data_IF_977815187111
#
_entry.id   IF_977815187111
#
_cell.length_a   1.000
_cell.length_b   1.000
_cell.length_c   1.000
_cell.angle_alpha   90.00
_cell.angle_beta   90.00
_cell.angle_gamma   90.00
#
_symmetry.space_group_name_H-M   'P 1'
#
loop_
_entity.id
_entity.type
_entity.pdbx_description
1 polymer ?
#
# COMPACT_ATOMS: atom_id res chain seq x y z
N UNK A 1 22.88 -22.66 -65.81
CA UNK A 1 24.08 -22.79 -64.62
C UNK A 1 24.35 -21.73 -63.62
N UNK A 2 25.18 -20.47 -64.28
CA UNK A 2 25.96 -19.44 -63.65
C UNK A 2 24.36 -18.72 -63.07
N UNK A 3 23.08 -18.61 -64.16
CA UNK A 3 21.86 -17.45 -63.41
C UNK A 3 21.44 -18.44 -62.47
N UNK A 4 21.24 -19.64 -62.38
CA UNK A 4 20.77 -20.16 -61.46
C UNK A 4 21.16 -20.56 -60.12
N UNK A 5 22.96 -20.32 -59.83
CA UNK A 5 23.45 -19.97 -58.82
C UNK A 5 23.37 -18.99 -58.28
N UNK A 6 23.16 -17.44 -59.55
CA UNK A 6 22.95 -16.32 -58.66
C UNK A 6 20.97 -16.35 -58.13
N UNK A 7 20.70 -16.77 -58.41
CA UNK A 7 19.24 -16.85 -58.17
C UNK A 7 19.04 -17.34 -56.68
N UNK A 8 20.07 -19.00 -56.42
CA UNK A 8 19.90 -19.23 -55.14
C UNK A 8 20.42 -18.85 -54.11
N UNK A 9 21.60 -17.81 -54.24
CA UNK A 9 22.47 -16.92 -53.56
C UNK A 9 21.12 -15.77 -53.03
N UNK A 10 20.92 -15.19 -54.37
CA UNK A 10 19.82 -14.03 -53.70
C UNK A 10 18.77 -14.64 -51.78
N UNK A 11 17.85 -16.18 -52.72
CA UNK A 11 16.82 -15.84 -52.28
C UNK A 11 17.40 -16.65 -50.55
N UNK A 12 18.56 -16.74 -50.67
CA UNK A 12 19.28 -17.21 -48.93
C UNK A 12 19.65 -16.17 -48.71
N UNK A 13 20.43 -15.02 -49.14
CA UNK A 13 20.92 -13.83 -48.19
C UNK A 13 19.09 -13.17 -48.09
N UNK A 14 18.42 -13.07 -48.78
CA UNK A 14 17.18 -12.42 -48.19
C UNK A 14 16.35 -12.93 -47.03
N UNK A 15 16.34 -14.45 -47.01
CA UNK A 15 16.04 -15.16 -46.13
C UNK A 15 17.10 -14.81 -44.71
N UNK A 16 18.08 -14.63 -44.59
CA UNK A 16 18.46 -14.37 -43.48
C UNK A 16 18.41 -12.83 -42.92
N UNK A 17 18.64 -12.02 -43.91
CA UNK A 17 18.35 -10.27 -44.07
C UNK A 17 16.54 -10.35 -43.15
N UNK A 18 15.65 -11.29 -43.52
CA UNK A 18 14.23 -11.06 -42.60
C UNK A 18 14.52 -11.64 -41.17
N UNK A 19 15.37 -12.78 -41.28
CA UNK A 19 15.54 -13.85 -39.93
C UNK A 19 16.20 -12.78 -38.62
N UNK A 20 16.89 -11.72 -39.41
CA UNK A 20 18.18 -10.96 -38.23
C UNK A 20 16.93 -9.81 -38.09
N UNK A 21 16.80 -8.94 -38.73
CA UNK A 21 15.63 -8.30 -39.23
C UNK A 21 14.35 -8.27 -37.80
N UNK A 22 13.88 -9.36 -37.99
CA UNK A 22 12.98 -9.78 -37.21
C UNK A 22 13.22 -10.05 -35.47
N UNK A 23 14.43 -10.76 -35.58
CA UNK A 23 15.16 -10.97 -34.14
C UNK A 23 15.65 -9.61 -33.38
N UNK A 24 15.71 -8.63 -34.23
CA UNK A 24 15.93 -7.09 -33.68
C UNK A 24 14.58 -6.50 -33.14
N UNK A 25 13.81 -7.25 -33.62
CA UNK A 25 12.39 -6.22 -33.14
C UNK A 25 11.80 -7.02 -31.48
N UNK A 26 12.37 -7.96 -31.32
CA UNK A 26 11.96 -8.94 -30.30
C UNK A 26 12.53 -8.28 -29.29
N UNK A 27 13.98 -8.32 -29.49
CA UNK A 27 15.26 -7.89 -28.22
C UNK A 27 14.82 -6.71 -27.63
N UNK A 28 14.07 -5.86 -28.17
CA UNK A 28 14.21 -4.29 -27.95
C UNK A 28 12.82 -4.12 -27.25
N UNK A 29 11.86 -4.69 -27.01
CA UNK A 29 10.77 -5.03 -26.12
C UNK A 29 10.81 -6.21 -24.93
N UNK A 30 11.90 -6.62 -24.42
CA UNK A 30 12.32 -6.85 -23.10
C UNK A 30 12.40 -5.39 -22.00
N UNK A 31 10.82 -4.78 -21.89
CA UNK A 31 11.03 -3.86 -21.30
C UNK A 31 12.26 -4.47 -20.09
N UNK A 32 12.39 -3.29 -19.59
CA UNK A 32 13.49 -2.91 -18.51
C UNK A 32 12.13 -3.48 -17.42
N UNK A 33 12.85 -4.83 -16.80
CA UNK A 33 11.75 -5.34 -15.31
C UNK A 33 12.36 -3.94 -14.81
N UNK A 34 10.76 -2.92 -14.69
CA UNK A 34 11.22 -2.05 -13.92
C UNK A 34 12.15 -2.36 -12.64
N UNK A 35 13.32 -1.35 -12.89
CA UNK A 35 14.27 -1.82 -11.56
C UNK A 35 13.81 -1.47 -10.66
N UNK A 36 12.73 -1.84 -9.60
CA UNK A 36 12.53 -0.38 -8.78
C UNK A 36 13.37 -0.54 -7.88
N UNK A 37 14.06 0.62 -7.42
CA UNK A 37 14.84 1.51 -6.66
C UNK A 37 15.09 -0.08 -6.21
N UNK A 38 16.74 -0.16 -5.26
CA UNK A 38 17.37 -1.12 -4.71
C UNK A 38 16.78 -1.00 -3.45
N UNK A 39 16.57 0.35 -2.97
CA UNK A 39 16.12 0.43 -1.26
C UNK A 39 14.75 0.34 -1.18
N UNK A 40 13.80 0.18 -2.11
CA UNK A 40 12.25 -0.51 -1.90
C UNK A 40 12.01 -1.30 -1.88
N UNK A 41 11.52 -1.97 -0.38
CA UNK A 41 10.70 -2.80 -0.12
C UNK A 41 9.78 -2.91 -0.07
N UNK A 42 9.07 -3.92 0.19
CA UNK A 42 7.29 -3.83 0.48
C UNK A 42 6.75 -3.90 1.92
N UNK A 43 5.98 -2.78 1.88
CA UNK A 43 5.76 -2.20 3.48
C UNK A 43 5.32 -4.32 4.75
N UNK A 44 4.43 -4.46 3.43
CA UNK A 44 4.21 -5.82 3.44
C UNK A 44 2.93 -7.08 2.43
N UNK A 45 3.59 -8.16 2.43
CA UNK A 45 3.31 -9.13 1.35
C UNK A 45 1.44 -8.38 1.75
N UNK A 46 0.82 -9.05 0.48
CA UNK A 46 -0.72 -9.26 0.55
C UNK A 46 -0.87 -10.27 0.65
N UNK A 47 -1.55 -10.56 1.91
CA UNK A 47 -1.77 -12.54 1.89
C UNK A 47 -2.84 -12.29 3.46
N UNK A 48 -3.82 -11.95 2.93
CA UNK A 48 -4.95 -12.16 3.90
C UNK A 48 -5.79 -13.18 4.63
N UNK A 49 -5.12 -14.30 3.85
CA UNK A 49 -5.26 -15.43 5.12
C UNK A 49 -4.60 -15.53 6.09
N UNK A 50 -3.37 -15.09 6.08
CA UNK A 50 -2.49 -14.76 7.29
C UNK A 50 -2.92 -13.26 7.97
N UNK A 51 -3.93 -12.82 7.49
CA UNK A 51 -3.90 -11.17 7.90
C UNK A 51 -2.77 -10.31 7.29
N UNK A 52 -2.34 -10.43 6.51
CA UNK A 52 -1.52 -9.34 5.78
C UNK A 52 -2.35 -8.69 4.84
N UNK A 53 -2.63 -7.33 4.39
CA UNK A 53 -3.13 -6.61 3.94
C UNK A 53 -2.79 -5.57 3.03
N UNK A 54 -1.44 -5.66 1.79
CA UNK A 54 -1.09 -4.87 1.17
C UNK A 54 -1.97 -4.68 -0.45
N UNK A 55 -3.11 -4.88 -0.79
CA UNK A 55 -3.75 -5.20 -2.02
C UNK A 55 -2.95 -4.19 -2.86
N UNK A 56 -2.24 -2.78 -2.74
CA UNK A 56 -2.10 -1.71 -3.19
C UNK A 56 -0.35 -1.88 -3.55
N UNK A 57 0.30 -3.00 -3.27
CA UNK A 57 1.57 -3.21 -2.86
C UNK A 57 2.32 -1.85 -2.61
N UNK A 58 2.14 -1.23 -1.95
CA UNK A 58 2.66 -0.29 -1.00
C UNK A 58 3.73 -0.56 -0.71
N UNK A 59 5.12 0.44 -1.45
CA UNK A 59 6.26 0.10 -0.91
C UNK A 59 6.92 1.03 0.15
N UNK A 60 8.07 0.86 0.49
CA UNK A 60 8.71 1.89 1.33
C UNK A 60 10.71 1.80 1.42
N UNK A 61 10.92 3.17 1.43
CA UNK A 61 12.05 3.28 0.99
C UNK A 61 13.43 3.19 1.96
N UNK A 62 13.77 2.06 1.98
CA UNK A 62 14.63 1.50 3.33
C UNK A 62 16.13 2.37 3.56
N UNK A 63 16.19 2.98 2.65
CA UNK A 63 17.80 3.99 2.56
C UNK A 63 17.34 5.24 2.65
N UNK A 64 16.18 5.39 3.30
CA UNK A 64 15.40 7.07 3.74
C UNK A 64 15.30 6.66 4.92
N UNK A 65 14.25 5.61 4.75
CA UNK A 65 14.36 5.49 6.33
C UNK A 65 15.03 5.07 6.91
N UNK A 66 15.41 6.22 8.01
CA UNK A 66 16.40 6.01 8.59
C UNK A 66 15.96 4.64 9.83
N UNK A 67 17.15 3.73 9.68
CA UNK A 67 17.06 2.65 10.79
C UNK A 67 16.45 2.66 12.28
N UNK A 68 15.17 2.83 12.35
CA UNK A 68 14.73 2.49 13.64
C UNK A 68 14.10 0.83 12.95
N UNK A 69 14.42 0.34 14.40
CA UNK A 69 13.90 -1.00 14.31
C UNK A 69 12.88 -1.21 14.61
N UNK A 70 11.72 -0.80 13.82
CA UNK A 70 10.39 -0.53 13.68
C UNK A 70 9.72 -0.10 12.48
N UNK A 71 9.91 -1.08 11.15
CA UNK A 71 8.68 -1.21 10.66
C UNK A 71 7.83 -0.12 10.50
N UNK A 72 6.52 0.04 9.50
CA UNK A 72 5.48 1.22 9.42
C UNK A 72 4.70 1.09 10.30
N UNK A 73 4.41 2.05 11.19
CA UNK A 73 3.82 3.19 10.32
C UNK A 73 4.47 4.42 10.27
N UNK A 74 6.33 4.35 10.72
CA UNK A 74 6.50 5.99 10.84
C UNK A 74 7.29 6.11 10.10
N UNK A 75 7.78 5.24 8.75
CA UNK A 75 8.41 6.20 7.62
C UNK A 75 7.28 6.98 6.61
N UNK A 76 7.99 8.10 6.32
CA UNK A 76 7.32 9.00 5.39
C UNK A 76 7.88 8.76 4.04
N UNK A 77 8.71 7.71 3.74
CA UNK A 77 9.12 7.50 2.13
C UNK A 77 8.59 6.11 2.00
N UNK A 78 7.03 6.91 1.86
CA UNK A 78 6.25 5.39 1.17
C UNK A 78 5.62 5.42 -0.01
N UNK A 79 5.69 4.91 -0.73
CA UNK A 79 5.33 4.60 -2.37
C UNK A 79 4.29 3.74 -2.51
N UNK A 80 3.42 4.16 -3.25
CA UNK A 80 2.28 3.47 -4.07
C UNK A 80 1.65 3.83 -5.18
N UNK A 81 1.22 2.57 -6.44
CA UNK A 81 0.55 3.04 -7.40
C UNK A 81 -1.09 3.37 -7.39
N UNK A 82 -1.57 2.78 -6.28
CA UNK A 82 -3.34 3.17 -6.55
C UNK A 82 -3.45 2.58 -4.87
N UNK A 83 -4.89 3.10 -4.34
CA UNK A 83 -6.15 4.23 -4.91
C UNK A 83 -5.99 5.19 -4.40
N UNK A 84 -5.94 6.53 -4.79
CA UNK A 84 -5.74 7.71 -4.63
C UNK A 84 -7.73 8.37 -4.65
N UNK A 85 -8.47 8.50 -3.49
CA UNK A 85 -9.78 8.88 -3.73
C UNK A 85 -10.17 10.31 -4.35
N UNK A 86 -10.63 10.69 -4.81
CA UNK A 86 -10.72 12.08 -5.39
C UNK A 86 -12.25 12.35 -5.51
N UNK A 87 -12.74 13.98 -5.04
CA UNK A 87 -14.31 14.08 -5.30
C UNK A 87 -14.09 15.15 -6.64
N UNK A 88 -14.75 14.78 -7.28
CA UNK A 88 -14.41 16.55 -8.79
C UNK A 88 -15.80 17.37 -8.68
N UNK A 89 -15.75 17.79 -8.55
CA UNK A 89 -16.83 18.98 -8.87
C UNK A 89 -17.94 18.34 -9.70
N UNK A 90 -19.39 18.92 -9.45
CA UNK A 90 -20.56 18.37 -10.51
C UNK A 90 -19.72 18.97 -12.42
N UNK A 91 -20.78 18.30 -13.14
CA UNK A 91 -20.00 18.69 -14.56
C UNK A 91 -18.73 18.50 -15.25
N UNK A 92 -17.56 18.53 -14.34
CA UNK A 92 -16.15 17.99 -14.33
C UNK A 92 -16.11 16.60 -15.51
N UNK A 93 -16.76 15.49 -15.14
CA UNK A 93 -16.33 14.30 -16.08
C UNK A 93 -18.16 14.34 -15.84
N UNK A 94 -18.45 14.23 -17.34
CA UNK A 94 -19.95 13.87 -17.59
C UNK A 94 -19.67 12.43 -18.29
N UNK A 95 -20.42 11.19 -17.37
CA UNK A 95 -20.06 9.86 -17.13
C UNK A 95 -21.46 9.46 -17.28
N UNK A 96 -21.99 8.21 -18.58
CA UNK A 96 -23.06 7.90 -18.35
C UNK A 96 -23.52 6.68 -17.55
N UNK A 97 -24.92 6.84 -17.19
CA UNK A 97 -24.94 5.39 -16.11
C UNK A 97 -24.62 4.20 -16.56
N UNK A 98 -24.05 3.74 -15.58
CA UNK A 98 -23.70 2.01 -16.26
C UNK A 98 -23.90 1.02 -15.05
N UNK A 99 -24.02 -0.41 -15.46
CA UNK A 99 -23.68 -1.27 -14.15
C UNK A 99 -22.76 -1.26 -13.06
N UNK A 100 -23.15 -1.64 -11.60
CA UNK A 100 -22.28 -0.79 -10.63
C UNK A 100 -21.01 -1.79 -11.29
N UNK A 101 -21.23 -3.40 -11.50
CA UNK A 101 -19.67 -3.86 -11.68
C UNK A 101 -18.77 -3.49 -13.40
N UNK A 102 -19.44 -2.33 -13.92
CA UNK A 102 -18.85 -1.47 -14.94
C UNK A 102 -17.50 -0.96 -14.72
N UNK A 103 -16.77 -1.26 -15.68
CA UNK A 103 -15.02 -0.60 -15.62
C UNK A 103 -15.07 0.89 -16.63
N UNK A 104 -15.35 1.58 -15.81
CA UNK A 104 -15.05 3.32 -16.72
C UNK A 104 -13.83 3.42 -15.93
N UNK A 105 -12.97 3.89 -16.79
CA UNK A 105 -11.77 4.39 -17.26
C UNK A 105 -11.53 5.77 -17.74
N UNK A 106 -11.63 6.65 -16.98
CA UNK A 106 -10.99 8.13 -17.49
C UNK A 106 -9.85 8.97 -17.79
N UNK A 107 -9.39 9.90 -17.84
CA UNK A 107 -8.16 10.36 -18.07
C UNK A 107 -8.53 12.11 -17.49
N UNK A 108 -7.64 12.75 -17.19
CA UNK A 108 -7.71 14.13 -17.01
C UNK A 108 -8.13 14.87 -17.96
N UNK A 109 -7.82 14.52 -19.32
CA UNK A 109 -8.43 15.47 -20.29
C UNK A 109 -9.25 15.26 -20.62
N UNK A 110 -9.95 14.25 -20.31
CA UNK A 110 -11.65 14.47 -20.69
C UNK A 110 -12.53 15.22 -19.72
N UNK A 111 -11.63 15.39 -18.76
CA UNK A 111 -12.51 16.56 -18.05
C UNK A 111 -12.87 17.72 -18.74
N UNK A 112 -14.50 18.79 -18.42
CA UNK A 112 -15.03 19.41 -19.07
C UNK A 112 -13.73 20.82 -19.20
N UNK A 113 -13.15 20.94 -20.68
CA UNK A 113 -12.66 21.89 -20.83
C UNK A 113 -13.24 23.54 -20.26
N UNK A 114 -14.06 23.60 -19.37
CA UNK A 114 -14.69 24.62 -18.69
C UNK A 114 -13.87 24.88 -17.26
N UNK A 115 -13.49 23.31 -16.79
CA UNK A 115 -12.44 23.58 -15.94
C UNK A 115 -11.19 23.59 -15.92
N UNK A 116 -10.74 24.84 -16.46
CA UNK A 116 -9.23 25.69 -16.85
C UNK A 116 -8.49 24.83 -15.70
N UNK A 117 -8.62 25.50 -14.79
CA UNK A 117 -7.15 25.34 -13.68
C UNK A 117 -7.69 24.06 -13.07
N UNK A 118 -8.23 23.75 -13.09
CA UNK A 118 -8.09 21.84 -12.56
C UNK A 118 -7.53 21.07 -13.60
N UNK A 119 -7.77 21.31 -14.80
CA UNK A 119 -6.75 20.51 -16.02
C UNK A 119 -5.77 20.92 -16.18
N UNK A 120 -5.13 22.56 -15.81
CA UNK A 120 -3.62 22.62 -15.64
C UNK A 120 -3.26 21.87 -14.05
N UNK A 121 -3.94 21.88 -12.83
CA UNK A 121 -3.28 21.32 -11.92
C UNK A 121 -3.26 19.91 -11.92
N UNK A 122 -4.49 18.71 -13.05
CA UNK A 122 -3.87 17.09 -12.94
C UNK A 122 -2.76 17.17 -14.01
N UNK A 123 -2.85 18.17 -15.04
CA UNK A 123 -1.39 18.10 -16.13
C UNK A 123 -0.21 18.34 -15.44
N UNK A 124 0.14 19.10 -14.64
CA UNK A 124 0.98 19.18 -13.58
C UNK A 124 1.28 18.29 -12.33
N UNK A 125 0.59 17.45 -12.25
CA UNK A 125 0.49 16.03 -11.64
C UNK A 125 1.01 14.77 -12.86
N UNK A 126 0.54 15.26 -13.59
CA UNK A 126 1.13 14.15 -15.10
C UNK A 126 1.92 14.25 -15.29
N UNK A 127 3.03 15.64 -15.08
CA UNK A 127 4.33 16.15 -15.59
C UNK A 127 5.41 15.37 -14.61
N UNK A 128 4.78 15.50 -13.24
CA UNK A 128 5.48 15.27 -12.00
C UNK A 128 5.58 13.58 -11.97
N UNK A 129 4.57 12.74 -11.94
CA UNK A 129 4.93 11.56 -11.60
C UNK A 129 4.38 10.34 -12.48
N UNK A 130 4.10 11.03 -14.33
CA UNK A 130 3.55 10.60 -14.82
C UNK A 130 2.33 10.26 -15.12
N UNK A 131 1.80 9.17 -16.35
CA UNK A 131 0.93 9.10 -16.60
C UNK A 131 -0.08 8.38 -15.25
N UNK A 132 -1.56 8.67 -15.46
CA UNK A 132 -2.64 8.38 -14.53
C UNK A 132 -3.93 8.41 -15.11
N UNK A 133 -4.61 7.03 -14.38
CA UNK A 133 -5.85 7.22 -14.84
C UNK A 133 -6.99 7.37 -13.62
N UNK A 134 -8.25 7.75 -13.98
CA UNK A 134 -9.40 7.69 -12.77
C UNK A 134 -10.38 6.49 -13.36
N UNK A 135 -10.54 5.94 -12.43
CA UNK A 135 -11.43 4.41 -12.14
C UNK A 135 -12.82 5.13 -11.54
N UNK A 136 -13.90 5.29 -12.01
CA UNK A 136 -15.19 5.73 -11.74
C UNK A 136 -15.58 4.87 -10.73
N UNK A 137 -16.13 5.01 -9.18
CA UNK A 137 -16.21 3.88 -8.04
C UNK A 137 -17.73 3.39 -8.36
N UNK A 138 -18.58 4.28 -8.28
CA UNK A 138 -20.13 4.01 -8.22
C UNK A 138 -20.67 4.37 -10.08
N UNK A 139 -20.52 3.93 -11.14
CA UNK A 139 -21.11 4.21 -11.87
C UNK A 139 -22.60 3.76 -12.13
N UNK A 140 -23.39 3.46 -11.39
CA UNK A 140 -24.62 3.16 -11.30
C UNK A 140 -25.38 4.09 -10.48
N UNK A 141 -24.71 5.23 -9.80
CA UNK A 141 -25.12 6.35 -9.58
C UNK A 141 -24.98 8.12 -9.88
N UNK A 142 -26.03 8.23 -10.75
CA UNK A 142 -26.10 9.66 -11.50
C UNK A 142 -26.21 11.04 -11.16
N UNK A 143 -26.81 10.49 -9.51
CA UNK A 143 -27.38 11.78 -9.00
C UNK A 143 -26.43 12.55 -8.77
N UNK A 144 -26.54 13.64 -9.24
CA UNK A 144 -25.55 14.85 -8.94
C UNK A 144 -25.41 15.54 -7.69
N UNK A 145 -26.47 15.23 -6.68
CA UNK A 145 -26.46 15.68 -4.90
C UNK A 145 -25.52 14.72 -4.19
N UNK A 146 -25.43 13.55 -4.86
CA UNK A 146 -24.67 12.82 -3.82
C UNK A 146 -23.22 12.23 -4.68
N UNK A 147 -21.93 12.72 -3.48
CA UNK A 147 -20.71 12.47 -3.38
C UNK A 147 -20.40 11.49 -4.27
N UNK A 148 -21.17 10.30 -4.40
CA UNK A 148 -20.72 8.80 -5.23
C UNK A 148 -20.90 9.22 -6.23
N UNK A 149 -21.67 10.11 -7.19
CA UNK A 149 -21.74 10.22 -8.72
C UNK A 149 -20.32 11.07 -9.25
N UNK A 150 -19.63 11.44 -8.14
CA UNK A 150 -18.47 12.57 -8.44
C UNK A 150 -17.09 12.04 -7.88
N UNK A 151 -17.32 10.35 -7.12
CA UNK A 151 -16.18 10.18 -6.74
C UNK A 151 -15.49 9.27 -7.69
N UNK A 152 -14.25 9.32 -7.55
CA UNK A 152 -13.26 8.73 -8.16
C UNK A 152 -11.75 7.77 -7.62
N UNK A 153 -11.42 6.70 -7.89
CA UNK A 153 -9.85 6.43 -7.89
C UNK A 153 -9.00 6.94 -8.73
N UNK A 154 -8.02 7.50 -8.72
CA UNK A 154 -6.82 7.69 -9.30
C UNK A 154 -5.59 6.51 -8.60
N UNK A 155 -5.32 5.92 -10.34
CA UNK A 155 -4.22 5.01 -10.48
C UNK A 155 -3.07 5.60 -11.17
N UNK A 156 -1.27 5.60 -10.39
CA UNK A 156 -0.91 5.66 -11.47
C UNK A 156 -0.10 4.77 -12.59
N UNK A 157 0.65 4.85 -13.43
CA UNK A 157 1.20 4.07 -14.13
C UNK A 157 2.69 3.33 -13.29
N UNK A 158 3.22 4.31 -12.87
CA UNK A 158 4.18 4.30 -11.65
C UNK A 158 4.11 4.40 -9.99
N UNK A 159 4.74 4.14 -9.61
CA UNK A 159 5.30 4.57 -7.85
C UNK A 159 5.27 5.60 -7.83
N UNK A 160 4.63 6.47 -7.07
CA UNK A 160 4.55 7.90 -6.30
C UNK A 160 5.27 7.90 -5.25
N UNK A 161 5.41 8.95 -4.67
CA UNK A 161 6.01 9.40 -3.26
C UNK A 161 4.40 9.38 -3.14
N UNK A 162 3.68 8.69 -1.71
CA UNK A 162 2.28 9.38 -1.06
C UNK A 162 1.97 10.18 -1.18
N UNK A 163 2.85 10.85 -0.28
CA UNK A 163 2.63 11.95 0.60
C UNK A 163 2.70 13.28 -0.77
N UNK A 164 3.46 13.25 -1.40
CA UNK A 164 3.83 14.11 -2.21
C UNK A 164 3.00 14.00 -3.45
N UNK A 165 2.60 12.86 -4.19
CA UNK A 165 1.15 12.53 -4.87
C UNK A 165 -0.16 13.43 -4.14
N UNK A 166 -0.46 13.43 -2.78
CA UNK A 166 -1.80 13.38 -1.70
C UNK A 166 -1.46 15.24 -1.62
N UNK A 167 -0.33 15.47 -1.65
CA UNK A 167 0.04 16.93 -1.94
C UNK A 167 -0.30 17.73 -2.88
N UNK A 168 0.08 17.20 -3.95
CA UNK A 168 -0.38 17.77 -5.09
C UNK A 168 -1.51 17.68 -5.48
N UNK A 169 -2.54 16.67 -5.45
CA UNK A 169 -3.97 16.69 -5.17
C UNK A 169 -4.62 17.63 -4.51
N UNK A 170 -3.96 18.08 -3.35
CA UNK A 170 -5.02 18.57 -2.15
C UNK A 170 -4.18 20.39 -2.56
N UNK A 171 -3.40 20.60 -3.95
CA UNK A 171 -3.24 22.00 -4.29
C UNK A 171 -4.36 22.22 -5.54
N UNK A 172 -5.00 21.08 -6.49
CA UNK A 172 -5.70 21.12 -7.44
C UNK A 172 -6.97 21.76 -7.24
N UNK A 173 -7.32 23.31 -7.88
CA UNK A 173 -8.78 23.98 -7.29
C UNK A 173 -10.31 22.92 -7.77
N UNK A 174 -11.38 22.91 -6.55
CA UNK A 174 -12.28 22.22 -7.04
C UNK A 174 -12.39 21.28 -6.38
N UNK A 175 -10.79 20.34 -5.76
CA UNK A 175 -11.46 18.91 -5.25
C UNK A 175 -11.67 19.24 -3.95
N UNK A 176 -12.88 18.23 -3.74
CA UNK A 176 -13.39 18.44 -1.62
C UNK A 176 -12.65 17.58 -1.24
N UNK A 177 -12.15 15.86 -1.71
CA UNK A 177 -11.67 15.45 -0.85
C UNK A 177 -10.86 14.61 -1.67
N UNK A 178 -9.62 14.22 -0.74
CA UNK A 178 -7.99 13.69 -2.13
C UNK A 178 -7.32 12.99 -0.64
N UNK A 179 -7.03 12.17 -1.04
CA UNK A 179 -5.98 11.21 -0.12
C UNK A 179 -5.85 10.00 -0.19
N UNK A 180 -4.57 9.36 -0.53
CA UNK A 180 -4.22 8.10 -0.56
C UNK A 180 -5.45 6.82 0.59
N UNK A 181 -5.97 6.17 0.03
CA UNK A 181 -7.05 5.38 0.69
C UNK A 181 -6.39 4.68 1.77
N UNK A 182 -5.54 4.51 2.15
CA UNK A 182 -4.53 3.98 3.60
C UNK A 182 -4.87 2.25 3.03
N UNK A 183 -4.61 1.49 1.77
CA UNK A 183 -4.92 0.44 2.08
C UNK A 183 -4.06 -0.82 2.74
N UNK A 184 -3.06 -0.25 2.90
CA UNK A 184 -2.28 -1.37 4.03
C UNK A 184 -2.87 -1.38 5.54
N UNK A 185 -3.00 -2.28 6.17
CA UNK A 185 -3.57 -2.23 7.35
C UNK A 185 -2.59 -3.76 8.17
N UNK A 186 -2.66 -3.45 9.14
CA UNK A 186 -2.39 -4.72 10.16
C UNK A 186 -3.14 -5.06 11.17
N UNK A 187 -4.05 -6.27 11.34
CA UNK A 187 -4.44 -6.30 12.40
C UNK A 187 -3.64 -6.42 13.76
N UNK A 188 -3.88 -5.16 14.53
CA UNK A 188 -3.36 -4.72 15.25
C UNK A 188 -3.48 -5.58 16.74
N UNK A 189 -5.03 -5.65 16.65
CA UNK A 189 -5.50 -6.41 18.12
C UNK A 189 -7.10 -6.97 17.92
N UNK A 190 -7.26 -8.64 18.50
CA UNK A 190 -8.66 -8.96 18.26
C UNK A 190 -9.97 -8.07 18.63
N UNK A 191 -9.48 -7.09 19.29
CA UNK A 191 -10.20 -6.43 19.86
C UNK A 191 -11.10 -4.96 18.49
N UNK A 192 -11.79 -5.25 18.08
CA UNK A 192 -12.65 -4.50 16.99
C UNK A 192 -13.47 -3.43 17.70
N UNK A 193 -13.12 -3.00 18.76
CA UNK A 193 -13.41 -1.52 19.14
C UNK A 193 -12.33 -0.68 19.17
N UNK A 194 -13.21 0.50 18.80
CA UNK A 194 -12.57 1.60 18.34
C UNK A 194 -12.49 2.32 19.89
N UNK A 195 -11.92 2.08 20.98
CA UNK A 195 -12.02 2.06 22.66
C UNK A 195 -10.41 2.99 22.22
N UNK A 196 -10.73 4.22 22.71
CA UNK A 196 -9.79 5.14 23.08
C UNK A 196 -8.26 4.11 23.73
N UNK A 197 -9.13 3.52 24.65
CA UNK A 197 -7.97 2.30 25.14
C UNK A 197 -6.53 1.80 24.80
N UNK A 198 -6.99 1.49 23.54
CA UNK A 198 -6.00 1.41 22.85
C UNK A 198 -5.07 1.85 22.60
N UNK A 199 -4.68 3.06 23.07
CA UNK A 199 -3.90 3.81 23.03
C UNK A 199 -2.52 3.85 24.20
N UNK A 200 -3.37 3.29 25.21
CA UNK A 200 -2.85 3.31 26.47
C UNK A 200 -1.70 1.90 26.97
N UNK A 201 -1.98 0.72 25.96
CA UNK A 201 -1.23 -0.66 25.41
C UNK A 201 -0.38 -0.55 24.29
N UNK A 202 0.80 -0.68 24.34
CA UNK A 202 1.30 -0.81 22.79
C UNK A 202 2.64 -2.13 23.19
N UNK A 203 2.64 -2.52 21.85
CA UNK A 203 3.78 -3.99 21.99
C UNK A 203 4.45 -3.85 20.94
N UNK A 204 5.93 -3.13 21.29
CA UNK A 204 7.43 -2.66 20.38
C UNK A 204 8.47 -3.46 20.64
N UNK A 205 9.10 -3.84 20.09
CA UNK A 205 8.77 -4.16 18.53
C UNK A 205 7.61 -5.35 18.42
N UNK A 206 7.09 -5.21 16.97
CA UNK A 206 6.54 -6.20 16.60
C UNK A 206 6.05 -5.85 15.13
N UNK A 207 6.43 -6.91 14.71
CA UNK A 207 7.12 -8.56 15.30
C UNK A 207 8.54 -8.08 15.31
N UNK A 208 8.90 -9.36 16.50
CA UNK A 208 9.76 -8.93 17.26
C UNK A 208 10.50 -10.39 17.49
N UNK A 209 12.03 -9.94 17.45
CA UNK A 209 13.04 -11.19 17.66
C UNK A 209 13.43 -11.98 19.63
N UNK A 210 13.90 -10.99 19.95
CA UNK A 210 14.48 -11.36 21.36
C UNK A 210 13.85 -10.99 22.23
N UNK A 211 13.22 -9.72 22.36
CA UNK A 211 12.22 -9.07 22.98
C UNK A 211 11.14 -8.50 22.66
N UNK A 212 10.40 -7.50 23.44
CA UNK A 212 9.18 -6.58 23.64
C UNK A 212 9.62 -6.29 24.80
N UNK A 213 9.12 -4.44 24.58
CA UNK A 213 8.38 -3.59 25.69
C UNK A 213 6.98 -3.49 25.69
N UNK A 214 6.31 -3.57 26.45
CA UNK A 214 5.25 -3.50 26.84
C UNK A 214 4.58 -1.98 27.11
N UNK A 215 4.52 -0.88 26.59
CA UNK A 215 4.14 0.10 27.32
C UNK A 215 3.02 0.12 28.26
N UNK A 216 2.54 0.63 28.90
CA UNK A 216 1.33 0.76 30.21
C UNK A 216 1.36 2.31 30.42
N UNK A 217 0.25 2.75 30.31
CA UNK A 217 -0.27 4.37 30.92
C UNK A 217 -0.19 3.78 32.07
N UNK A 218 1.01 4.70 32.85
CA UNK A 218 0.86 4.55 34.48
C UNK A 218 -0.84 4.86 34.63
N UNK A 219 -2.09 5.25 34.86
CA UNK A 219 -3.25 5.14 34.95
C UNK A 219 -3.81 3.76 35.05
N UNK A 220 -3.36 2.76 33.97
CA UNK A 220 -3.77 1.57 34.33
C UNK A 220 -2.98 0.32 34.53
N UNK A 221 -1.37 0.65 35.16
CA UNK A 221 -1.18 -0.05 36.31
C UNK A 221 -1.66 -0.60 37.43
N UNK A 222 -3.37 -1.90 37.02
CA UNK A 222 -3.43 -2.67 37.75
C UNK A 222 -3.09 -3.25 38.49
N UNK A 223 -3.56 -4.17 39.42
CA UNK A 223 -2.64 -5.42 39.94
C UNK A 223 -3.06 -6.84 39.13
N UNK A 224 -3.20 -6.63 37.74
CA UNK A 224 -3.61 -7.56 37.09
C UNK A 224 -2.43 -8.47 36.02
N UNK A 225 -2.41 -9.23 35.21
CA UNK A 225 -1.80 -10.17 35.22
C UNK A 225 -1.59 -9.53 33.22
N UNK A 226 -0.47 -10.13 32.88
CA UNK A 226 -0.12 -10.22 31.34
C UNK A 226 0.31 -11.34 31.10
N UNK A 227 -0.68 -12.05 30.04
CA UNK A 227 -0.49 -13.30 29.44
C UNK A 227 -0.35 -13.34 28.08
N UNK A 228 0.76 -14.28 27.83
CA UNK A 228 1.12 -14.66 26.09
C UNK A 228 0.40 -15.65 26.07
N UNK A 229 -0.35 -16.21 24.95
CA UNK A 229 -1.20 -17.42 24.52
C UNK A 229 -0.76 -17.47 23.44
N UNK A 230 -0.58 -18.77 22.76
CA UNK A 230 -0.49 -19.15 21.08
C UNK A 230 -1.59 -19.49 20.58
N UNK A 231 -1.40 -19.57 19.18
CA UNK A 231 -2.53 -19.36 18.17
C UNK A 231 -3.65 -20.74 18.78
N UNK A 232 -3.28 -21.69 19.33
CA UNK A 232 -3.69 -22.77 19.69
C UNK A 232 -4.86 -22.60 21.00
N UNK A 233 -4.48 -21.37 21.83
CA UNK A 233 -5.41 -20.84 22.83
C UNK A 233 -3.93 -21.51 24.78
N UNK A 234 -3.02 -21.66 24.13
CA UNK A 234 -2.26 -22.80 25.15
C UNK A 234 -1.65 -21.49 25.86
N UNK A 235 -1.31 -20.86 27.02
CA UNK A 235 -1.11 -20.18 27.76
C UNK A 235 0.50 -20.06 28.27
N UNK A 236 2.01 -19.38 27.67
CA UNK A 236 2.96 -19.51 27.83
C UNK A 236 3.94 -18.69 28.34
N UNK A 237 2.85 -17.61 29.23
CA UNK A 237 3.45 -16.34 29.87
C UNK A 237 2.38 -15.94 30.71
N UNK A 238 2.20 -15.72 31.68
CA UNK A 238 1.50 -15.50 33.08
C UNK A 238 1.89 -14.45 34.42
N UNK A 239 2.16 -13.61 33.85
CA UNK A 239 2.81 -12.37 35.24
C UNK A 239 2.08 -11.51 35.32
N UNK A 240 2.22 -10.89 36.80
CA UNK A 240 1.01 -9.99 37.65
C UNK A 240 2.02 -9.00 37.52
N UNK A 241 1.42 -7.62 36.52
CA UNK A 241 2.96 -6.30 36.60
C UNK A 241 3.05 -5.82 37.72
N UNK A 242 2.50 -6.14 38.66
CA UNK A 242 2.96 -5.84 40.41
C UNK A 242 4.47 -6.39 40.72
N UNK A 243 4.53 -7.74 40.23
CA UNK A 243 5.96 -8.48 40.56
C UNK A 243 7.01 -7.86 39.90
N UNK A 244 6.47 -7.53 38.50
CA UNK A 244 7.96 -6.85 37.39
C UNK A 244 8.19 -5.50 37.86
N UNK A 245 7.82 -5.08 39.08
CA UNK A 245 8.50 -3.78 39.54
C UNK A 245 8.97 -3.14 38.78
N UNK A 246 8.17 -2.67 37.90
CA UNK A 246 8.26 -2.07 36.48
C UNK A 246 7.42 -0.56 36.85
N UNK A 247 7.54 0.89 36.88
CA UNK A 247 6.95 2.06 36.52
C UNK A 247 7.09 2.43 35.04
N UNK A 248 5.96 2.07 34.40
CA UNK A 248 6.02 2.38 32.73
C UNK A 248 6.44 0.81 32.08
N UNK A 249 7.68 0.95 31.05
CA UNK A 249 7.57 -0.41 29.81
C UNK A 249 8.31 -1.43 30.35
N UNK A 250 7.44 -3.08 30.48
CA UNK A 250 7.71 -3.79 30.69
C UNK A 250 8.49 -4.53 29.40
N UNK A 251 9.51 -4.90 29.84
CA UNK A 251 10.50 -5.44 28.60
C UNK A 251 10.37 -7.45 28.88
N UNK A 252 10.08 -7.77 28.16
CA UNK A 252 9.67 -9.08 27.98
C UNK A 252 10.69 -10.20 27.47
N UNK A 253 11.26 -11.23 27.67
CA UNK A 253 12.69 -11.72 26.75
C UNK A 253 11.68 -12.76 26.04
N UNK A 254 11.20 -13.21 24.45
CA UNK A 254 10.66 -13.94 23.71
C UNK A 254 11.59 -14.73 22.91
N UNK A 255 13.25 -14.43 23.13
CA UNK A 255 14.02 -15.56 22.65
C UNK A 255 13.84 -17.00 22.89
N UNK A 256 13.10 -17.17 23.75
CA UNK A 256 12.96 -18.81 23.95
C UNK A 256 11.38 -19.03 23.31
N UNK A 257 10.49 -18.25 22.78
CA UNK A 257 9.33 -18.54 21.89
C UNK A 257 9.68 -18.79 20.52
N UNK A 258 8.55 -19.66 20.21
CA UNK A 258 8.86 -20.21 18.47
C UNK A 258 8.52 -18.90 17.24
N UNK A 259 9.10 -19.09 16.16
CA UNK A 259 8.17 -18.52 15.44
C UNK A 259 7.12 -18.59 15.04
N UNK A 260 6.33 -17.55 15.11
CA UNK A 260 4.78 -17.79 14.70
C UNK A 260 4.30 -16.10 15.57
N UNK A 261 2.76 -16.83 15.45
CA UNK A 261 1.55 -15.67 15.82
C UNK A 261 1.79 -16.09 17.35
N UNK A 262 1.42 -14.74 18.30
CA UNK A 262 0.93 -14.73 19.85
C UNK A 262 -0.21 -13.85 19.87
N UNK A 263 -1.01 -14.01 21.35
CA UNK A 263 -1.89 -13.27 21.47
C UNK A 263 -1.24 -12.64 23.13
N UNK A 264 -0.97 -11.26 23.20
CA UNK A 264 -0.57 -10.70 24.76
C UNK A 264 -2.46 -10.36 24.96
N UNK A 265 -2.50 -10.42 26.05
CA UNK A 265 -3.79 -9.99 26.70
C UNK A 265 -2.98 -9.55 28.05
N UNK A 266 -3.79 -8.32 28.22
CA UNK A 266 -4.08 -7.49 29.33
C UNK A 266 -5.83 -7.36 29.83
N UNK A 267 -6.05 -7.24 30.82
CA UNK A 267 -7.39 -7.34 31.23
C UNK A 267 -8.04 -7.65 29.91
N UNK A 268 -8.56 -6.90 29.18
CA UNK A 268 -10.44 -7.01 28.26
C UNK A 268 -9.16 -6.78 26.81
N UNK A 269 -7.77 -6.50 26.76
CA UNK A 269 -7.15 -5.67 25.50
C UNK A 269 -6.41 -7.17 25.38
N UNK A 270 -6.60 -7.91 23.95
CA UNK A 270 -6.06 -8.98 23.42
C UNK A 270 -5.15 -8.12 22.19
N UNK A 271 -3.64 -7.78 21.69
CA UNK A 271 -2.79 -7.82 20.65
C UNK A 271 -2.29 -8.37 19.97
N UNK A 272 -2.09 -8.97 18.79
CA UNK A 272 -1.14 -9.63 18.21
C UNK A 272 0.29 -9.67 18.44
N UNK A 273 1.08 -10.44 18.82
CA UNK A 273 2.70 -10.32 18.74
C UNK A 273 2.57 -11.72 17.84
N UNK A 274 3.79 -11.10 16.83
CA UNK A 274 4.58 -11.83 15.77
C UNK A 274 5.97 -12.08 16.34
N UNK A 275 6.54 -13.54 16.50
CA UNK A 275 8.23 -13.72 16.74
C UNK A 275 8.65 -14.00 15.41
N UNK A 276 9.96 -13.64 15.06
CA UNK A 276 10.63 -13.96 14.36
C UNK A 276 12.07 -13.84 14.35
N UNK A 277 12.96 -15.53 14.45
CA UNK A 277 14.10 -15.52 14.58
C UNK A 277 14.80 -16.15 13.41
#
# INVERSE_FOLDING_TARGET
MKEQIEENIMKTIFKILFVTGFLSFFAQNAKAEDSLNPCWDMVLPHDPDHGFYNPDSVLYDTCLCKVKPWLPPYCEYMYAKQWFGIDLPNGALNIPQAPRDSIILRNWRDIDSSFTDMRAGFENLENVFGNFVFKKVYPDIIDTEKIASRYFNLRFDNYVKIDSASYLLHQIPDIKTEGYLGRYDFIKSVNDSNDDKLNNFNIIPNPCNDYIQIHLDERFINNDNIQIITLQGILIFNEKISELNVKGDITLNTSKFSNGIYFINYENIIQLLIVLH
#
